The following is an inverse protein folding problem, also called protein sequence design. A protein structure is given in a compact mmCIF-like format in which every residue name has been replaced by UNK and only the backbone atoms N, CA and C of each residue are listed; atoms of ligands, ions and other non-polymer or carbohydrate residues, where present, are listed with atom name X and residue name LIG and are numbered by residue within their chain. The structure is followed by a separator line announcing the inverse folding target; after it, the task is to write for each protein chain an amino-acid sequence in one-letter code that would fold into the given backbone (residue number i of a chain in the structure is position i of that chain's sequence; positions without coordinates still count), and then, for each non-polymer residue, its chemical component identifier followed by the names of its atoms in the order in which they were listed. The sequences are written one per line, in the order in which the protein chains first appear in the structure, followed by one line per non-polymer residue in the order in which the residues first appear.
data_IF_734727259608
#
_entry.id   IF_734727259608
#
_cell.length_a   1.000
_cell.length_b   1.000
_cell.length_c   1.000
_cell.angle_alpha   90.00
_cell.angle_beta   90.00
_cell.angle_gamma   90.00
#
_symmetry.space_group_name_H-M   'P 1'
#
loop_
_entity.id
_entity.type
_entity.pdbx_description
1 polymer ?
#
# COMPACT_ATOMS: atom_id res chain seq x y z
N UNK A 1 -20.55 19.16 0.85
CA UNK A 1 -19.53 20.40 1.55
C UNK A 1 -18.02 19.89 1.49
N UNK A 2 -17.56 21.35 0.56
CA UNK A 2 -16.03 20.72 0.05
C UNK A 2 -15.42 21.16 1.28
N UNK A 3 -14.95 20.12 1.82
CA UNK A 3 -13.94 20.61 3.11
C UNK A 3 -12.19 20.72 2.66
N UNK A 4 -12.03 21.77 3.00
CA UNK A 4 -10.83 22.45 2.29
C UNK A 4 -9.57 21.78 2.32
N UNK A 5 -8.79 21.95 1.76
CA UNK A 5 -7.33 21.55 1.46
C UNK A 5 -6.86 20.96 3.01
N UNK A 6 -6.98 22.05 4.22
CA UNK A 6 -6.04 21.84 5.10
C UNK A 6 -7.07 21.19 5.84
N UNK A 7 -8.45 20.91 5.78
CA UNK A 7 -9.36 20.61 6.58
C UNK A 7 -9.76 18.58 6.04
N UNK A 8 -8.86 18.44 4.92
CA UNK A 8 -8.39 17.37 4.67
C UNK A 8 -7.45 16.62 5.20
N UNK A 9 -6.42 17.39 5.12
CA UNK A 9 -5.18 16.92 6.20
C UNK A 9 -5.92 16.36 7.84
N UNK A 10 -6.10 17.48 8.20
CA UNK A 10 -6.40 17.35 9.85
C UNK A 10 -7.67 15.72 10.16
N UNK A 11 -8.39 16.04 8.74
CA UNK A 11 -9.50 14.87 9.39
C UNK A 11 -8.43 13.43 9.00
N UNK A 12 -7.59 13.58 7.79
CA UNK A 12 -7.06 12.15 7.57
C UNK A 12 -6.20 12.06 8.64
N UNK A 13 -5.30 12.72 9.44
CA UNK A 13 -4.25 12.75 10.36
C UNK A 13 -5.05 11.78 11.72
N UNK A 14 -6.48 12.68 11.78
CA UNK A 14 -6.91 12.16 12.80
C UNK A 14 -7.62 10.74 12.89
N UNK A 15 -7.97 10.77 11.72
CA UNK A 15 -8.23 9.02 11.61
C UNK A 15 -7.30 7.86 11.96
N UNK A 16 -6.00 8.31 11.44
CA UNK A 16 -4.92 7.64 11.89
C UNK A 16 -4.82 7.59 13.38
N UNK A 17 -4.47 8.50 14.10
CA UNK A 17 -4.79 9.03 15.68
C UNK A 17 -5.55 8.09 16.14
N UNK A 18 -6.56 8.56 15.94
CA UNK A 18 -8.10 7.21 16.39
C UNK A 18 -7.82 5.78 16.61
N UNK A 19 -7.10 5.73 16.03
CA UNK A 19 -6.68 3.53 15.87
C UNK A 19 -5.70 3.75 16.34
N UNK A 20 -5.16 4.72 17.30
CA UNK A 20 -3.50 4.19 17.54
C UNK A 20 -2.19 4.21 16.68
N UNK A 21 -2.37 4.84 15.70
CA UNK A 21 -1.30 5.29 14.63
C UNK A 21 -0.65 6.27 15.43
N UNK A 22 0.69 6.17 15.46
CA UNK A 22 1.67 6.96 16.12
C UNK A 22 2.53 7.41 15.11
N UNK A 23 2.69 6.93 14.19
CA UNK A 23 4.07 6.95 13.33
C UNK A 23 3.24 6.88 11.96
N UNK A 24 3.05 8.14 10.74
CA UNK A 24 2.37 8.16 9.76
C UNK A 24 3.52 8.41 8.57
N UNK A 25 3.17 7.53 7.44
CA UNK A 25 4.03 7.48 6.64
C UNK A 25 3.69 8.27 5.50
N UNK A 26 3.81 8.98 4.78
CA UNK A 26 3.37 9.98 3.31
C UNK A 26 4.14 9.82 2.13
N UNK A 27 3.00 8.97 1.09
CA UNK A 27 4.25 9.15 -0.24
C UNK A 27 3.23 9.38 -1.62
N UNK A 28 3.93 10.75 -1.94
CA UNK A 28 3.54 11.13 -3.33
C UNK A 28 3.74 9.88 -4.29
N UNK A 29 2.49 9.28 -5.10
CA UNK A 29 2.56 8.20 -5.77
C UNK A 29 2.79 8.75 -7.40
N UNK A 30 4.07 8.08 -8.01
CA UNK A 30 4.07 8.04 -9.03
C UNK A 30 3.27 7.36 -10.36
N UNK A 31 3.39 7.39 -11.01
CA UNK A 31 2.64 6.94 -12.34
C UNK A 31 2.29 5.35 -12.26
N UNK A 32 3.36 4.86 -11.92
CA UNK A 32 3.43 3.22 -12.26
C UNK A 32 3.21 2.77 -10.64
N UNK A 33 2.73 3.99 -9.42
CA UNK A 33 2.36 3.83 -7.98
C UNK A 33 0.79 2.73 -8.25
N UNK A 34 0.70 1.81 -8.51
CA UNK A 34 -0.91 1.03 -9.38
C UNK A 34 -1.32 -0.21 -8.32
N UNK A 35 -2.09 -0.33 -8.39
CA UNK A 35 -2.59 -2.47 -8.21
C UNK A 35 -2.00 -3.08 -8.94
N UNK A 36 -1.22 -2.91 -10.45
CA UNK A 36 -0.18 -3.80 -11.54
C UNK A 36 1.09 -3.92 -11.08
N UNK A 37 1.23 -2.83 -10.92
CA UNK A 37 2.70 -2.64 -11.07
C UNK A 37 3.52 -2.30 -9.31
N UNK A 38 2.40 -2.32 -8.49
CA UNK A 38 2.95 -2.17 -6.93
C UNK A 38 3.58 -0.68 -6.98
N UNK A 39 3.44 -0.98 -5.17
CA UNK A 39 3.65 0.75 -4.84
C UNK A 39 5.17 0.60 -4.30
N UNK A 40 6.05 1.22 -4.63
CA UNK A 40 7.52 0.83 -4.29
C UNK A 40 7.33 2.28 -3.19
N UNK A 41 7.89 1.62 -2.02
CA UNK A 41 8.24 2.36 -0.87
C UNK A 41 9.27 2.71 -0.20
N UNK A 42 10.57 2.01 -0.71
CA UNK A 42 12.03 2.51 -0.06
C UNK A 42 12.96 1.37 -0.93
N UNK A 43 14.15 1.35 -0.58
CA UNK A 43 15.10 0.61 -0.82
C UNK A 43 15.40 -0.74 -0.39
N UNK A 44 15.21 -0.97 1.00
CA UNK A 44 15.06 -2.12 1.71
C UNK A 44 13.88 -1.99 2.94
N UNK A 45 13.48 -3.37 3.27
CA UNK A 45 12.90 -3.84 4.53
C UNK A 45 13.00 -2.91 5.65
N UNK A 46 14.25 -2.72 5.45
CA UNK A 46 15.17 -2.53 7.11
C UNK A 46 14.06 -1.22 8.21
N UNK A 47 13.98 -1.72 9.16
CA UNK A 47 13.23 -0.63 9.66
C UNK A 47 11.18 -0.82 9.44
N UNK A 48 11.08 -0.78 8.22
CA UNK A 48 10.04 -0.63 7.86
C UNK A 48 8.91 -1.75 8.19
N UNK A 49 9.44 -2.67 7.83
CA UNK A 49 8.70 -4.09 8.13
C UNK A 49 8.37 -4.01 9.40
N UNK A 50 9.31 -3.89 10.72
CA UNK A 50 8.97 -3.85 11.90
C UNK A 50 7.99 -2.69 12.09
N UNK A 51 8.27 -1.68 11.96
CA UNK A 51 7.11 -0.75 11.99
C UNK A 51 5.97 -0.67 11.24
N UNK A 52 5.55 -1.39 10.45
CA UNK A 52 4.22 -1.56 10.21
C UNK A 52 3.72 -2.75 10.71
N UNK A 53 4.42 -3.80 11.30
CA UNK A 53 4.05 -4.92 12.19
C UNK A 53 4.20 -6.13 11.02
N UNK A 54 4.34 -5.91 9.84
CA UNK A 54 4.85 -6.87 8.88
C UNK A 54 5.19 -8.50 9.33
N UNK A 55 4.43 -9.53 8.94
CA UNK A 55 4.69 -11.15 9.16
C UNK A 55 5.05 -11.59 8.27
N UNK A 56 6.60 -11.53 8.43
CA UNK A 56 7.12 -12.60 7.62
C UNK A 56 6.64 -14.03 7.35
N UNK A 57 6.44 -14.50 6.08
CA UNK A 57 6.31 -15.37 4.96
C UNK A 57 7.34 -15.57 4.76
N UNK A 58 8.27 -16.78 4.64
CA UNK A 58 9.75 -17.53 3.49
C UNK A 58 8.52 -18.04 2.65
N UNK A 59 8.65 -17.29 1.50
CA UNK A 59 7.80 -17.66 0.35
C UNK A 59 9.08 -18.36 -0.61
N UNK A 60 8.64 -19.80 -0.86
CA UNK A 60 9.12 -20.43 -2.06
C UNK A 60 8.93 -19.88 -3.03
N UNK A 61 9.57 -20.33 -4.20
CA UNK A 61 10.54 -20.43 -5.43
C UNK A 61 9.50 -19.61 -6.53
N UNK A 62 9.00 -18.62 -7.04
CA UNK A 62 8.27 -17.86 -7.89
C UNK A 62 7.70 -19.40 -8.45
N UNK A 63 6.35 -19.99 -8.55
CA UNK A 63 5.98 -20.58 -9.52
C UNK A 63 5.09 -19.96 -10.58
N UNK A 64 5.75 -19.38 -11.53
CA UNK A 64 5.25 -18.27 -12.85
C UNK A 64 5.70 -18.97 -13.54
N UNK A 65 5.05 -20.07 -14.07
CA UNK A 65 5.64 -20.65 -15.52
C UNK A 65 4.66 -19.88 -17.01
N UNK A 66 4.09 -18.94 -16.71
CA UNK A 66 3.36 -18.20 -17.89
C UNK A 66 3.96 -17.19 -18.73
N UNK A 67 5.23 -16.50 -18.64
CA UNK A 67 6.18 -15.95 -19.33
C UNK A 67 7.12 -16.68 -19.86
N UNK A 68 7.04 -16.71 -21.29
CA UNK A 68 8.41 -17.54 -21.98
C UNK A 68 10.10 -16.94 -21.89
N UNK A 69 10.32 -16.13 -20.58
CA UNK A 69 11.44 -15.57 -20.79
C UNK A 69 11.31 -15.17 -18.90
N UNK A 70 10.59 -15.26 -18.05
CA UNK A 70 10.35 -15.04 -16.93
C UNK A 70 11.72 -16.30 -15.87
N UNK A 71 12.76 -16.29 -16.07
CA UNK A 71 13.91 -17.38 -15.13
C UNK A 71 13.14 -17.48 -14.21
N UNK A 72 13.12 -18.83 -13.78
CA UNK A 72 12.90 -19.23 -12.35
C UNK A 72 13.32 -19.10 -11.44
N UNK A 73 13.12 -19.01 -10.56
CA UNK A 73 13.98 -18.96 -9.07
C UNK A 73 14.52 -18.03 -8.58
N UNK A 74 14.39 -16.53 -8.99
CA UNK A 74 14.74 -15.35 -7.66
C UNK A 74 14.21 -15.34 -6.60
N UNK A 75 14.83 -14.64 -5.69
CA UNK A 75 14.48 -15.25 -4.48
C UNK A 75 13.82 -13.97 -4.00
N UNK A 76 12.65 -13.56 -3.74
CA UNK A 76 11.89 -12.73 -3.16
C UNK A 76 11.54 -13.15 -1.71
N UNK A 77 11.67 -11.89 -0.85
CA UNK A 77 10.83 -12.14 0.56
C UNK A 77 9.56 -11.51 0.68
N UNK A 78 8.96 -11.99 1.17
CA UNK A 78 7.25 -11.89 1.20
C UNK A 78 7.13 -11.35 2.67
N UNK A 79 6.30 -10.15 3.28
CA UNK A 79 6.24 -10.04 4.73
C UNK A 79 4.38 -9.47 4.45
N UNK A 80 3.60 -10.12 4.85
CA UNK A 80 2.18 -10.14 5.19
C UNK A 80 1.39 -8.89 6.18
N UNK A 81 0.44 -8.00 5.35
CA UNK A 81 0.18 -6.26 6.35
C UNK A 81 -0.92 -7.33 6.61
N UNK A 82 -1.60 -7.01 8.04
CA UNK A 82 -2.90 -6.92 8.32
C UNK A 82 -3.42 -5.35 8.46
N UNK A 83 -4.05 -5.17 6.84
CA UNK A 83 -4.24 -3.61 5.75
C UNK A 83 -5.60 -3.54 5.89
N UNK A 84 -5.88 -2.23 6.58
CA UNK A 84 -7.32 -2.03 6.52
C UNK A 84 -7.22 -0.74 5.47
N UNK A 85 -8.48 -0.17 4.94
CA UNK A 85 -8.47 1.11 4.31
C UNK A 85 -9.03 1.65 4.82
N UNK A 86 -9.15 3.19 5.02
CA UNK A 86 -9.67 3.99 6.42
C UNK A 86 -9.95 5.37 5.16
N UNK A 87 -11.02 5.91 5.49
CA UNK A 87 -11.47 7.54 4.74
C UNK A 87 -12.91 7.93 5.33
N UNK A 88 -13.85 8.51 4.55
CA UNK A 88 -14.87 8.74 4.69
C UNK A 88 -15.99 7.50 4.40
N UNK A 89 -15.59 6.72 4.18
CA UNK A 89 -16.91 5.45 4.62
C UNK A 89 -16.47 4.39 5.56
N UNK A 90 -17.15 2.97 5.62
CA UNK A 90 -16.82 2.29 7.19
C UNK A 90 -15.14 1.55 6.34
N UNK A 91 -14.20 1.65 7.49
CA UNK A 91 -13.13 0.54 7.41
C UNK A 91 -13.11 -0.44 6.58
N UNK A 92 -12.30 -0.71 5.60
CA UNK A 92 -12.41 -2.00 4.85
C UNK A 92 -11.05 -2.98 4.44
N UNK A 93 -11.01 -4.21 4.86
CA UNK A 93 -10.08 -5.34 4.57
C UNK A 93 -9.14 -5.19 3.41
N UNK A 94 -8.45 -5.59 3.09
CA UNK A 94 -7.31 -5.57 1.82
C UNK A 94 -6.41 -7.17 2.25
N UNK A 95 -6.99 -8.63 2.56
CA UNK A 95 -6.52 -8.96 3.31
C UNK A 95 -5.44 -10.26 2.52
N UNK A 96 -5.24 -9.52 1.29
CA UNK A 96 -4.25 -10.19 0.17
C UNK A 96 -2.83 -9.23 0.55
N UNK A 97 -2.72 -7.78 1.47
CA UNK A 97 -1.92 -7.08 1.27
C UNK A 97 -0.23 -7.68 1.83
N UNK A 98 0.69 -7.08 1.40
CA UNK A 98 2.11 -7.50 1.46
C UNK A 98 2.53 -6.49 0.82
N UNK A 99 4.15 -6.40 1.35
CA UNK A 99 5.24 -6.07 1.15
C UNK A 99 6.67 -7.42 0.33
N UNK A 100 6.70 -7.14 -1.05
CA UNK A 100 7.42 -7.47 -1.70
C UNK A 100 9.08 -7.23 -1.46
N UNK A 101 9.89 -7.53 -0.99
CA UNK A 101 11.18 -6.85 -1.41
C UNK A 101 12.17 -7.99 -2.24
N UNK A 102 12.12 -7.30 -3.48
CA UNK A 102 13.17 -7.41 -4.75
C UNK A 102 14.62 -7.97 -4.32
N UNK A 103 15.24 -9.29 -4.20
CA UNK A 103 16.83 -8.66 -3.69
C UNK A 103 17.79 -8.55 -5.03
N UNK A 104 17.38 -8.38 -6.26
CA UNK A 104 17.92 -7.96 -7.23
C UNK A 104 17.59 -6.53 -7.69
N UNK A 105 16.59 -6.12 -7.27
CA UNK A 105 16.58 -4.59 -7.47
C UNK A 105 16.34 -3.49 -6.03
N UNK A 106 16.77 -3.07 -5.06
CA UNK A 106 17.17 -2.43 -3.74
C UNK A 106 16.00 -2.25 -3.63
N UNK A 107 14.49 -2.41 -3.76
CA UNK A 107 12.80 -2.24 -3.61
C UNK A 107 12.31 -3.05 -2.69
N UNK A 108 11.38 -2.33 -1.87
CA UNK A 108 10.50 -3.22 -1.69
C UNK A 108 8.79 -2.08 -2.09
N UNK A 109 7.94 -3.45 -2.11
CA UNK A 109 6.76 -3.18 -3.29
C UNK A 109 5.77 -3.51 -1.92
N UNK A 110 4.83 -2.66 -1.87
CA UNK A 110 3.58 -2.92 -1.54
C UNK A 110 2.67 -3.46 -2.79
N UNK A 111 2.10 -4.88 -2.42
CA UNK A 111 1.23 -5.90 -3.80
C UNK A 111 0.40 -6.13 -2.56
N UNK A 112 -1.33 -6.42 -3.65
CA UNK A 112 -2.40 -7.19 -3.10
C UNK A 112 -2.94 -6.07 -2.52
N UNK A 113 -3.02 -5.20 -2.27
CA UNK A 113 -3.46 -3.54 -1.74
C UNK A 113 -4.54 -3.39 -2.08
N UNK A 114 -5.65 -3.90 -3.08
CA UNK A 114 -7.17 -3.63 -3.38
C UNK A 114 -8.36 -5.22 -3.05
N UNK A 115 -6.76 -6.39 -3.45
CA UNK A 115 -7.28 -7.41 -3.39
C UNK A 115 -8.46 -8.02 -2.03
N UNK A 116 -9.68 -8.18 -2.09
CA UNK A 116 -10.75 -8.32 -1.10
C UNK A 116 -11.28 -7.27 -0.85
N UNK A 117 -10.93 -6.49 -0.65
CA UNK A 117 -11.60 -4.80 -0.20
C UNK A 117 -12.93 -4.93 -1.37
N UNK A 118 -13.75 -4.45 -0.88
CA UNK A 118 -15.60 -4.23 -1.29
C UNK A 118 -15.23 -2.52 -1.65
N UNK A 119 -14.56 -2.00 -1.22
CA UNK A 119 -14.30 -0.77 -1.71
C UNK A 119 -12.91 -0.08 -1.91
N UNK A 120 -11.89 -0.53 -2.18
CA UNK A 120 -10.75 -0.15 -2.44
C UNK A 120 -10.89 1.12 -2.85
N UNK A 121 -9.99 2.17 -2.80
CA UNK A 121 -9.57 3.28 -3.16
C UNK A 121 -9.20 3.12 -4.83
N UNK A 122 -10.36 4.05 -5.48
CA UNK A 122 -9.86 3.91 -7.31
C UNK A 122 -9.07 4.47 -7.88
N UNK A 123 -8.64 5.36 -7.26
CA UNK A 123 -7.12 6.23 -7.34
C UNK A 123 -6.02 5.28 -7.52
N UNK A 124 -6.28 4.05 -7.30
CA UNK A 124 -4.85 3.03 -7.19
C UNK A 124 -4.91 2.54 -8.39
N UNK A 125 -6.38 2.25 -8.85
CA UNK A 125 -6.46 1.10 -10.20
C UNK A 125 -6.00 1.76 -11.10
N UNK A 126 -5.08 1.54 -12.21
CA UNK A 126 -4.64 1.32 -13.58
C UNK A 126 -5.56 1.80 -14.16
N UNK A 127 -6.26 1.45 -14.58
CA UNK A 127 -7.69 1.72 -15.63
C UNK A 127 -7.73 3.12 -15.36
N UNK A 128 -8.17 3.42 -14.06
CA UNK A 128 -8.75 4.84 -13.64
C UNK A 128 -7.77 6.16 -13.04
N UNK A 129 -6.36 5.73 -13.47
CA UNK A 129 -5.53 6.74 -13.23
C UNK A 129 -5.77 7.96 -14.16
N UNK A 130 -5.98 7.59 -15.08
CA UNK A 130 -6.51 9.29 -16.27
C UNK A 130 -7.65 10.11 -15.35
N UNK A 131 -8.72 9.58 -14.52
CA UNK A 131 -9.50 10.16 -13.59
C UNK A 131 -8.91 11.45 -12.44
N UNK A 132 -7.80 11.30 -12.34
CA UNK A 132 -6.93 11.97 -10.95
C UNK A 132 -5.81 12.49 -11.50
N UNK A 133 -5.53 14.09 -10.49
CA UNK A 133 -4.53 14.35 -10.83
C UNK A 133 -3.66 13.66 -10.13
N UNK A 134 -3.00 14.98 -8.89
CA UNK A 134 -1.76 14.35 -7.96
C UNK A 134 -2.39 13.45 -6.92
N UNK A 135 -2.00 12.24 -6.66
CA UNK A 135 -2.77 11.24 -5.58
C UNK A 135 -1.25 10.96 -4.36
N UNK A 136 -1.74 10.63 -3.19
CA UNK A 136 -1.13 10.22 -1.98
C UNK A 136 -1.22 9.08 -1.46
N UNK A 137 -0.13 8.77 -0.69
CA UNK A 137 -1.07 6.99 -0.06
C UNK A 137 -0.67 7.93 1.77
N UNK A 138 -1.37 7.70 2.61
CA UNK A 138 -1.02 7.87 3.97
C UNK A 138 -1.06 6.27 4.49
N UNK A 139 -0.11 5.90 5.54
CA UNK A 139 -0.32 4.76 5.73
C UNK A 139 0.54 4.51 7.32
N UNK A 140 -0.09 3.63 8.35
CA UNK A 140 0.79 3.64 9.31
C UNK A 140 0.46 2.51 10.31
N UNK A 141 0.71 2.21 11.17
CA UNK A 141 0.30 0.45 11.94
C UNK A 141 0.35 1.51 13.62
N UNK A 142 -0.88 0.73 14.12
CA UNK A 142 -1.11 0.68 15.61
C UNK A 142 0.18 -0.62 16.64
N UNK A 143 0.73 -1.26 15.70
CA UNK A 143 1.42 -2.27 16.04
C UNK A 143 0.93 -3.79 15.47
N UNK A 144 -0.24 -3.77 15.30
CA UNK A 144 -1.34 -5.04 15.20
C UNK A 144 -1.18 -4.80 13.45
N UNK A 145 -2.06 -3.95 13.31
CA UNK A 145 -2.93 -3.24 12.25
C UNK A 145 -2.44 -2.28 11.16
N UNK A 146 -1.77 -2.59 10.12
CA UNK A 146 -1.54 -1.14 9.48
C UNK A 146 -2.81 -0.88 8.65
N UNK A 147 -3.61 0.41 9.39
CA UNK A 147 -4.16 1.49 8.08
C UNK A 147 -3.19 2.51 6.66
N UNK A 148 -4.42 2.26 6.22
CA UNK A 148 -3.91 3.19 4.71
C UNK A 148 -5.03 3.81 3.97
N UNK A 149 -4.78 4.87 3.68
CA UNK A 149 -5.80 5.95 3.17
C UNK A 149 -5.28 6.36 1.69
N UNK A 150 -5.53 6.58 0.69
CA UNK A 150 -5.38 7.05 -0.47
C UNK A 150 -6.35 7.93 -0.52
N UNK A 151 -5.13 9.78 -1.07
CA UNK A 151 -5.85 11.00 -1.57
C UNK A 151 -5.75 11.44 -2.62
N UNK A 152 -6.55 11.53 -3.07
CA UNK A 152 -6.22 12.04 -4.84
C UNK A 152 -7.29 13.11 -5.41
N UNK A 153 -6.57 13.96 -5.94
CA UNK A 153 -7.36 15.12 -6.26
C UNK A 153 -7.89 14.68 -8.09
N UNK A 154 -9.18 15.26 -8.16
CA UNK A 154 -9.65 15.06 -9.53
C UNK A 154 -8.72 15.32 -10.62
N UNK A 155 -8.81 14.59 -12.08
CA UNK A 155 -7.96 15.51 -12.99
C UNK A 155 -8.34 16.45 -13.46
#
# INVERSE_FOLDING_TARGET
MAIGETELWFTSIALFRTRGVHRLFLKRLAHNDNEKNQIYLGPSLDGLAGTLGAQMSWGSSSESTEKRSSTSGKPKSVAHLDWVWIGDGPDDRAPATKLIHYFQYPEVRLSGFLTGCRRPPDALRRRRLGEYGDRFLLFGSNGSTTFGMAIAAPA
#
